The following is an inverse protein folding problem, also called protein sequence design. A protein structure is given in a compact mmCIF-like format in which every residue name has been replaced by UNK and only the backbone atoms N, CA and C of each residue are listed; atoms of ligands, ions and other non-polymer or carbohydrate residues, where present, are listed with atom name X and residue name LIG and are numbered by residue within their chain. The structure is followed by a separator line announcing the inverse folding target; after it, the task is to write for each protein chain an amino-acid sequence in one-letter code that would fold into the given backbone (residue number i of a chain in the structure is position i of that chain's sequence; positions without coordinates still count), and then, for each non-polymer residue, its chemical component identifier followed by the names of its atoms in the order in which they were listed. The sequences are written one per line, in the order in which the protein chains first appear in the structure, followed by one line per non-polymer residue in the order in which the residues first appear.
data_IF_562257298744
#
_entry.id   IF_562257298744
#
_cell.length_a   1.000
_cell.length_b   1.000
_cell.length_c   1.000
_cell.angle_alpha   90.00
_cell.angle_beta   90.00
_cell.angle_gamma   90.00
#
_symmetry.space_group_name_H-M   'P 1'
#
loop_
_entity.id
_entity.type
_entity.pdbx_description
1 polymer ?
#
# COMPACT_ATOMS: atom_id res chain seq x y z
N UNK A 1 -8.07 5.12 23.25
CA UNK A 1 -8.07 5.49 23.84
C UNK A 1 -9.70 6.53 24.08
N UNK A 2 -9.44 7.63 22.77
CA UNK A 2 -10.44 8.60 22.45
C UNK A 2 -11.52 7.72 22.10
N UNK A 3 -11.15 6.72 20.95
CA UNK A 3 -12.46 5.88 20.61
C UNK A 3 -13.27 5.05 21.44
N UNK A 4 -12.66 4.81 22.82
CA UNK A 4 -13.56 4.26 23.91
C UNK A 4 -14.50 5.32 24.42
N UNK A 5 -14.06 6.62 24.46
CA UNK A 5 -14.88 7.66 24.93
C UNK A 5 -16.13 8.05 23.95
N UNK A 6 -15.76 8.45 22.20
CA UNK A 6 -16.34 8.79 21.67
C UNK A 6 -17.56 7.59 20.64
N UNK A 7 -16.63 6.78 20.90
CA UNK A 7 -18.07 5.09 20.51
C UNK A 7 -18.20 5.75 18.57
N UNK A 8 -17.30 5.59 18.16
CA UNK A 8 -17.66 5.53 16.87
C UNK A 8 -18.63 4.63 16.00
N UNK A 9 -19.21 4.54 14.74
CA UNK A 9 -19.49 3.73 14.46
C UNK A 9 -18.46 3.17 13.76
N UNK A 10 -17.30 3.32 13.42
CA UNK A 10 -16.79 2.46 13.07
C UNK A 10 -15.12 2.77 12.85
N UNK A 11 -14.18 2.46 13.13
CA UNK A 11 -12.64 2.62 13.76
C UNK A 11 -11.70 1.86 12.83
N UNK A 12 -11.30 2.41 11.25
CA UNK A 12 -10.23 1.72 10.72
C UNK A 12 -8.76 1.66 11.14
N UNK A 13 -8.68 0.84 10.96
CA UNK A 13 -6.99 0.40 11.21
C UNK A 13 -6.09 0.37 10.68
N UNK A 14 -5.62 1.36 9.32
CA UNK A 14 -4.66 1.44 8.36
C UNK A 14 -3.40 0.41 8.60
N UNK A 15 -3.28 -0.70 7.97
CA UNK A 15 -2.05 -1.61 7.69
C UNK A 15 -1.44 -1.51 6.77
N UNK A 16 -0.57 -2.46 6.67
CA UNK A 16 0.54 -2.54 5.20
C UNK A 16 0.27 -4.41 4.82
N UNK A 17 0.62 -4.51 3.61
CA UNK A 17 0.81 -5.69 2.83
C UNK A 17 2.25 -6.35 3.51
N UNK A 18 3.17 -4.95 3.68
CA UNK A 18 4.41 -5.32 4.59
C UNK A 18 3.86 -6.55 6.18
N UNK A 19 3.10 -6.61 6.50
CA UNK A 19 3.28 -7.60 8.12
C UNK A 19 2.87 -8.58 7.59
N UNK A 20 2.57 -9.51 6.90
CA UNK A 20 2.56 -10.68 6.54
C UNK A 20 4.60 -11.66 5.98
N UNK A 21 5.31 -10.12 5.62
CA UNK A 21 6.48 -10.51 5.07
C UNK A 21 6.63 -10.83 3.39
N UNK A 22 7.41 -11.30 3.05
CA UNK A 22 7.91 -11.35 1.45
C UNK A 22 6.67 -12.66 1.51
N UNK A 23 6.43 -12.86 -0.12
CA UNK A 23 5.61 -13.60 -0.81
C UNK A 23 6.72 -13.89 -1.89
N UNK A 24 6.57 -15.74 -2.10
CA UNK A 24 6.75 -16.29 -3.23
C UNK A 24 6.20 -15.86 -4.69
N UNK A 25 6.72 -16.38 -5.60
CA UNK A 25 6.14 -15.94 -7.07
C UNK A 25 4.84 -16.85 -6.67
N UNK A 26 3.41 -15.93 -7.93
CA UNK A 26 2.44 -16.06 -7.47
C UNK A 26 1.58 -16.26 -6.32
N UNK A 27 2.19 -16.06 -5.20
CA UNK A 27 1.63 -15.94 -3.82
C UNK A 27 0.47 -15.09 -3.34
N UNK A 28 -0.82 -14.74 -2.87
CA UNK A 28 -1.38 -13.70 -2.62
C UNK A 28 -1.43 -13.76 -1.32
N UNK A 29 -1.77 -12.92 -0.35
CA UNK A 29 -1.94 -13.20 1.25
C UNK A 29 -3.31 -13.14 1.37
N UNK A 30 -4.34 -13.55 2.13
CA UNK A 30 -5.18 -13.41 2.37
C UNK A 30 -5.41 -12.88 3.80
N UNK A 31 -6.62 -12.27 4.34
CA UNK A 31 -7.01 -11.19 5.18
C UNK A 31 -5.90 -11.73 7.16
N UNK A 32 -6.13 -13.27 6.63
CA UNK A 32 -5.67 -13.64 8.02
C UNK A 32 -4.75 -14.10 8.01
N UNK A 33 -3.79 -14.21 7.07
CA UNK A 33 -2.24 -14.86 6.84
C UNK A 33 -1.49 -14.57 7.83
N UNK A 34 -0.71 -15.29 7.99
CA UNK A 34 0.63 -15.01 9.46
C UNK A 34 1.03 -13.95 9.48
N UNK A 35 1.47 -13.36 10.36
CA UNK A 35 1.95 -11.79 10.42
C UNK A 35 3.82 -12.41 10.66
N UNK A 36 4.07 -11.68 9.91
CA UNK A 36 5.79 -12.25 9.70
C UNK A 36 6.94 -11.08 9.15
N UNK A 37 6.60 -9.77 9.95
CA UNK A 37 7.83 -8.95 9.56
C UNK A 37 8.49 -9.12 9.02
N UNK A 38 9.54 -8.33 8.38
CA UNK A 38 11.18 -8.44 8.00
C UNK A 38 11.67 -7.52 8.34
N UNK A 39 10.90 -6.04 8.63
CA UNK A 39 11.58 -4.99 9.13
C UNK A 39 11.08 -4.34 9.61
N UNK A 40 11.73 -3.31 10.84
CA UNK A 40 11.22 -2.33 12.08
C UNK A 40 9.62 -1.90 11.62
N UNK A 41 9.50 -1.23 10.39
CA UNK A 41 8.58 -0.34 10.28
C UNK A 41 7.56 -1.89 9.73
N UNK A 42 7.24 -2.57 9.44
CA UNK A 42 6.28 -3.79 9.50
C UNK A 42 6.28 -4.15 10.52
N UNK A 43 7.13 -4.82 11.88
CA UNK A 43 6.55 -5.07 12.74
C UNK A 43 5.73 -3.97 13.53
N UNK A 44 6.04 -2.52 13.69
CA UNK A 44 5.57 -1.73 14.52
C UNK A 44 4.18 -1.57 13.62
N UNK A 45 3.82 -2.06 12.00
CA UNK A 45 2.13 -2.18 12.05
C UNK A 45 1.73 -2.96 12.10
N UNK A 46 2.47 -4.03 12.87
CA UNK A 46 1.76 -5.53 12.97
C UNK A 46 1.29 -5.23 14.56
N UNK A 47 1.98 -4.32 15.20
CA UNK A 47 2.09 -3.85 16.90
C UNK A 47 0.97 -3.42 16.45
N UNK A 48 0.45 -2.64 15.94
CA UNK A 48 -0.59 -1.42 15.83
C UNK A 48 -2.21 -2.50 16.01
N UNK A 49 -2.19 -3.44 15.21
CA UNK A 49 -2.98 -4.46 14.53
C UNK A 49 -3.37 -4.86 15.82
N UNK A 50 -2.06 -5.68 16.40
CA UNK A 50 -2.48 -6.51 17.59
C UNK A 50 -3.58 -5.60 18.80
N UNK A 51 -2.48 -4.14 19.12
CA UNK A 51 -3.61 -3.72 20.21
C UNK A 51 -4.61 -3.52 19.29
N UNK A 52 -4.90 -2.70 18.06
CA UNK A 52 -6.52 -2.88 17.93
C UNK A 52 -7.23 -3.98 18.29
N UNK A 53 -6.65 -4.96 17.64
CA UNK A 53 -7.59 -6.48 17.90
C UNK A 53 -7.35 -6.36 19.33
N UNK A 54 -6.42 -5.89 20.61
CA UNK A 54 -6.99 -6.24 22.05
C UNK A 54 -8.41 -4.68 22.46
N UNK A 55 -8.02 -3.97 21.70
CA UNK A 55 -9.25 -3.04 22.05
C UNK A 55 -10.53 -3.54 21.33
N UNK A 56 -10.49 -4.14 20.18
CA UNK A 56 -11.88 -4.63 19.79
C UNK A 56 -12.28 -5.81 21.18
N UNK A 57 -11.54 -6.32 21.28
CA UNK A 57 -11.99 -7.71 22.22
C UNK A 57 -12.03 -7.22 23.57
N UNK A 58 -11.36 -6.39 24.03
CA UNK A 58 -11.75 -5.71 25.75
C UNK A 58 -12.72 -4.90 25.62
N UNK A 59 -13.52 -3.96 24.84
CA UNK A 59 -13.98 -3.00 24.75
C UNK A 59 -15.05 -2.97 23.93
N UNK A 60 -14.84 -3.99 23.48
CA UNK A 60 -16.00 -3.98 21.70
C UNK A 60 -15.82 -3.01 21.22
N UNK A 61 -15.02 -2.03 20.82
CA UNK A 61 -14.79 -1.31 19.72
C UNK A 61 -15.02 -1.80 18.23
N UNK A 62 -16.13 -1.15 17.08
CA UNK A 62 -15.77 -1.61 16.00
C UNK A 62 -14.83 -1.49 14.96
N UNK A 63 -14.30 -1.97 15.18
CA UNK A 63 -12.70 -2.02 14.41
C UNK A 63 -12.90 -2.77 13.17
N UNK A 64 -12.50 -2.21 12.52
CA UNK A 64 -11.94 -2.56 10.71
C UNK A 64 -10.50 -2.31 10.88
N UNK A 65 -9.90 -3.49 10.29
CA UNK A 65 -8.40 -3.76 9.72
C UNK A 65 -8.10 -3.20 8.31
N UNK A 66 -7.25 -2.70 7.80
CA UNK A 66 -7.10 -2.37 6.52
C UNK A 66 -5.60 -2.76 5.92
N UNK A 67 -5.70 -3.89 5.37
CA UNK A 67 -4.09 -3.86 4.34
C UNK A 67 -3.93 -3.26 3.25
N UNK A 68 -2.83 -2.46 2.76
CA UNK A 68 -2.93 -1.66 1.45
C UNK A 68 -1.66 -2.03 0.99
N UNK A 69 -1.23 -2.29 -0.47
CA UNK A 69 -0.47 -2.23 -1.00
C UNK A 69 0.33 -0.99 -1.46
N UNK A 70 1.23 -0.70 -1.89
CA UNK A 70 2.12 0.92 -2.48
C UNK A 70 1.12 1.60 -2.59
N UNK A 71 0.96 2.59 -1.73
CA UNK A 71 0.16 3.87 -2.14
C UNK A 71 0.41 4.83 -2.57
N UNK A 72 0.52 5.69 -3.93
CA UNK A 72 0.78 6.86 -4.29
C UNK A 72 -0.60 7.89 -4.18
N UNK A 73 0.10 9.22 -4.63
CA UNK A 73 -0.75 9.99 -5.37
C UNK A 73 0.26 11.38 -5.46
N UNK A 74 -0.74 12.98 -5.61
CA UNK A 74 -0.21 13.70 -6.15
C UNK A 74 0.69 14.96 -5.11
N UNK A 75 -0.01 14.64 -3.43
CA UNK A 75 0.90 15.15 -2.90
C UNK A 75 1.79 14.18 -1.83
N UNK A 76 2.28 12.82 -2.86
CA UNK A 76 3.17 11.99 -1.92
C UNK A 76 3.95 12.82 -1.32
N UNK A 77 5.09 12.50 -0.21
CA UNK A 77 6.05 12.36 0.60
C UNK A 77 7.43 12.60 -0.74
N UNK A 78 8.15 13.81 -0.71
CA UNK A 78 9.25 13.74 -1.58
C UNK A 78 10.43 12.07 -1.23
N UNK A 79 10.14 11.52 -0.40
CA UNK A 79 11.10 10.63 0.16
C UNK A 79 10.68 9.19 -0.93
N UNK A 80 9.52 9.52 -1.16
CA UNK A 80 8.73 8.07 -1.42
C UNK A 80 9.37 8.11 -3.13
N UNK A 81 9.36 6.70 -3.83
CA UNK A 81 10.17 6.37 -5.58
C UNK A 81 9.37 6.94 -6.18
N UNK A 82 7.86 6.71 -6.38
CA UNK A 82 7.43 7.21 -7.28
C UNK A 82 8.21 8.84 -7.72
N UNK A 83 7.99 9.56 -6.43
CA UNK A 83 8.38 11.16 -6.62
C UNK A 83 9.82 11.41 -6.83
N UNK A 84 11.04 10.47 -5.87
CA UNK A 84 12.17 10.59 -6.60
C UNK A 84 12.40 10.63 -7.90
N UNK A 85 12.02 9.67 -8.37
CA UNK A 85 12.25 8.96 -9.77
C UNK A 85 11.72 10.03 -10.80
N UNK A 86 10.62 10.87 -11.02
CA UNK A 86 9.90 11.98 -11.32
C UNK A 86 11.15 13.14 -11.46
N UNK A 87 11.51 13.54 -9.57
CA UNK A 87 12.19 14.91 -9.41
C UNK A 87 13.92 14.27 -10.54
N UNK A 88 14.11 12.92 -10.43
CA UNK A 88 15.42 13.14 -10.94
C UNK A 88 15.17 13.38 -12.39
N UNK A 89 14.22 12.85 -13.36
CA UNK A 89 13.99 13.01 -14.37
C UNK A 89 13.81 14.25 -14.68
N UNK A 90 12.97 14.94 -14.05
CA UNK A 90 12.82 16.46 -14.44
C UNK A 90 14.31 17.21 -14.19
N UNK A 91 15.36 16.72 -13.16
CA UNK A 91 16.36 17.31 -13.19
C UNK A 91 17.38 16.80 -14.53
N UNK A 92 16.97 15.80 -15.93
CA UNK A 92 18.17 15.13 -16.41
C UNK A 92 18.95 14.41 -15.12
N UNK A 93 18.90 13.97 -14.02
CA UNK A 93 19.69 12.81 -13.06
C UNK A 93 19.33 11.35 -13.52
N UNK A 94 20.20 10.78 -13.36
CA UNK A 94 20.55 9.38 -13.09
C UNK A 94 19.57 9.22 -11.62
N UNK A 95 18.65 8.27 -12.44
CA UNK A 95 17.94 7.07 -10.86
C UNK A 95 18.41 5.73 -10.92
N UNK A 96 18.80 5.91 -9.41
CA UNK A 96 19.17 4.79 -9.10
C UNK A 96 18.03 3.77 -8.88
N UNK A 97 18.02 2.07 -9.52
CA UNK A 97 16.93 1.39 -9.49
C UNK A 97 17.55 0.11 -8.82
N UNK A 98 17.34 -0.20 -7.57
CA UNK A 98 17.42 -1.01 -6.63
C UNK A 98 16.90 -2.53 -7.45
N UNK A 99 18.38 -3.47 -7.58
CA UNK A 99 18.17 -4.35 -8.15
C UNK A 99 19.39 -5.02 -9.13
N UNK A 100 19.28 -6.53 -9.83
CA UNK A 100 20.45 -6.60 -10.69
C UNK A 100 19.39 -7.35 -12.30
N UNK A 101 20.55 -7.03 -13.09
CA UNK A 101 19.74 -7.55 -14.26
C UNK A 101 19.09 -8.67 -14.06
N UNK A 102 17.76 -8.80 -14.55
CA UNK A 102 16.45 -9.90 -14.28
C UNK A 102 16.04 -10.07 -13.03
N UNK A 103 16.83 -9.52 -11.54
CA UNK A 103 16.26 -9.51 -10.37
C UNK A 103 16.31 -8.18 -9.35
N UNK A 104 14.83 -7.31 -10.43
CA UNK A 104 14.88 -6.29 -10.00
C UNK A 104 13.27 -6.23 -8.69
N UNK A 105 13.05 -5.58 -7.64
CA UNK A 105 12.02 -5.91 -6.98
C UNK A 105 10.45 -5.38 -7.69
N UNK A 106 9.58 -6.08 -7.20
CA UNK A 106 8.18 -6.17 -7.44
C UNK A 106 7.28 -4.84 -6.52
N UNK A 107 6.36 -4.25 -6.97
CA UNK A 107 5.59 -3.65 -5.76
C UNK A 107 4.22 -3.96 -6.87
N UNK A 108 2.94 -4.18 -6.00
CA UNK A 108 1.91 -3.42 -6.21
C UNK A 108 1.49 -2.16 -5.96
N UNK A 109 0.57 -1.35 -7.01
CA UNK A 109 0.57 0.19 -6.54
C UNK A 109 -0.95 0.45 -6.92
N UNK A 110 -1.64 1.22 -5.79
CA UNK A 110 -2.89 1.30 -6.06
C UNK A 110 -2.69 3.14 -5.44
N UNK A 111 -3.88 4.21 -6.36
CA UNK A 111 -3.92 5.39 -5.78
C UNK A 111 -4.86 5.50 -4.33
N UNK A 112 -4.56 6.61 -4.09
CA UNK A 112 -4.99 6.71 -2.56
C UNK A 112 -6.24 7.20 -2.75
N UNK A 113 -6.49 7.90 -3.64
CA UNK A 113 -8.19 8.13 -4.23
C UNK A 113 -9.40 6.66 -4.22
N UNK A 114 -8.88 5.75 -4.72
CA UNK A 114 -8.90 4.16 -4.97
C UNK A 114 -8.98 3.48 -3.58
N UNK A 115 -8.06 3.59 -2.71
CA UNK A 115 -7.98 3.32 -1.74
C UNK A 115 -9.42 4.04 -0.66
N UNK A 116 -9.74 5.63 -0.79
CA UNK A 116 -10.62 6.06 0.11
C UNK A 116 -12.03 5.38 -0.65
N UNK A 117 -12.14 5.32 -1.99
CA UNK A 117 -13.36 4.82 -2.45
C UNK A 117 -13.49 3.44 -1.41
N UNK A 118 -12.34 2.66 -1.61
CA UNK A 118 -12.61 1.17 -0.95
C UNK A 118 -13.10 1.52 0.64
N UNK A 119 -12.30 2.52 1.00
CA UNK A 119 -12.96 2.26 2.27
C UNK A 119 -14.59 2.86 2.98
N UNK A 120 -14.69 3.95 1.64
CA UNK A 120 -16.38 4.18 1.82
C UNK A 120 -17.14 3.48 1.29
N UNK A 121 -16.95 2.27 0.47
CA UNK A 121 -17.56 0.91 0.23
C UNK A 121 -17.53 -0.08 1.07
N UNK A 122 -16.52 0.04 1.70
CA UNK A 122 -16.63 -0.94 2.86
C UNK A 122 -17.55 -0.25 4.10
N UNK A 123 -17.44 0.78 4.53
CA UNK A 123 -18.27 1.26 5.67
C UNK A 123 -19.76 1.44 5.36
N UNK A 124 -19.59 1.48 3.82
CA UNK A 124 -21.46 1.95 3.04
C UNK A 124 -22.12 0.05 3.33
N UNK A 125 -21.65 -0.84 2.77
CA UNK A 125 -21.86 -2.29 2.70
C UNK A 125 -21.72 -3.13 3.53
N UNK A 126 -20.65 -2.80 4.52
CA UNK A 126 -20.38 -3.90 6.04
C UNK A 126 -20.92 -3.10 6.89
N UNK A 127 -21.05 -3.82 8.02
CA UNK A 127 -21.23 -3.59 9.60
C UNK A 127 -19.82 -4.36 10.76
N UNK A 128 -18.97 -3.61 11.10
CA UNK A 128 -17.77 -4.03 11.83
C UNK A 128 -18.27 -5.09 12.71
N UNK A 129 -17.39 -6.43 12.86
CA UNK A 129 -18.08 -7.39 13.86
C UNK A 129 -17.65 -6.87 15.28
N UNK A 130 -18.65 -7.32 15.81
CA UNK A 130 -18.71 -6.82 17.35
C UNK A 130 -17.90 -8.71 17.89
N UNK A 131 -17.35 -8.31 19.28
CA UNK A 131 -16.33 -9.37 19.92
C UNK A 131 -17.90 -9.93 20.47
N UNK A 132 -18.01 -11.22 19.89
CA UNK A 132 -19.00 -12.37 21.00
C UNK A 132 -18.41 -13.33 21.45
N UNK A 133 -18.23 -13.41 22.82
CA UNK A 133 -17.87 -14.26 23.23
C UNK A 133 -17.76 -15.93 22.90
N UNK A 134 -16.81 -16.68 22.58
CA UNK A 134 -17.17 -17.92 21.92
C UNK A 134 -17.74 -17.57 20.24
N UNK A 135 -18.08 -17.17 19.84
CA UNK A 135 -18.70 -17.11 18.04
C UNK A 135 -17.42 -16.15 17.42
N UNK A 136 -16.87 -14.60 17.72
CA UNK A 136 -16.19 -14.03 16.63
C UNK A 136 -14.73 -13.79 16.97
N UNK A 137 -13.75 -14.37 16.76
CA UNK A 137 -12.40 -14.42 17.57
C UNK A 137 -11.31 -13.24 16.94
N UNK A 138 -12.09 -12.95 16.06
CA UNK A 138 -11.26 -11.47 15.03
C UNK A 138 -12.46 -10.79 14.83
N UNK A 139 -12.01 -8.91 14.84
CA UNK A 139 -12.24 -8.05 14.16
C UNK A 139 -12.34 -8.35 12.46
N UNK A 140 -13.59 -7.65 11.88
CA UNK A 140 -13.03 -7.33 9.91
C UNK A 140 -11.86 -7.39 9.92
N UNK A 141 -11.45 -7.47 8.79
CA UNK A 141 -10.24 -7.45 8.01
C UNK A 141 -10.81 -7.54 6.74
N UNK A 142 -10.01 -6.12 5.93
CA UNK A 142 -9.70 -6.22 4.11
C UNK A 142 -8.40 -6.33 3.48
N UNK A 143 -7.83 -6.45 2.36
CA UNK A 143 -7.09 -6.32 1.92
C UNK A 143 -7.34 -5.29 0.91
N UNK A 144 -6.70 -4.19 0.57
CA UNK A 144 -7.20 -2.93 -0.67
C UNK A 144 -6.11 -2.81 -1.28
N UNK A 145 -6.23 -3.69 -2.11
CA UNK A 145 -4.80 -4.10 -3.77
C UNK A 145 -5.79 -3.82 -4.67
N UNK A 146 -4.33 -3.67 -6.03
CA UNK A 146 -4.74 -3.40 -7.02
C UNK A 146 -4.29 -4.61 -8.07
N UNK A 147 -4.19 -4.93 -9.25
CA UNK A 147 -3.39 -5.96 -10.39
C UNK A 147 -2.28 -5.53 -11.16
N UNK A 148 -2.58 -4.12 -10.87
CA UNK A 148 -0.95 -3.68 -11.50
C UNK A 148 0.51 -4.00 -10.58
N UNK A 149 0.67 -5.10 -10.90
CA UNK A 149 1.65 -5.48 -10.17
C UNK A 149 3.14 -4.60 -11.01
N UNK A 150 4.62 -4.25 -10.77
CA UNK A 150 5.42 -3.59 -11.77
C UNK A 150 7.11 -3.48 -11.02
N UNK A 151 7.63 -3.94 -11.09
CA UNK A 151 8.95 -3.46 -10.84
C UNK A 151 9.31 -2.28 -10.80
N UNK A 152 10.23 -1.98 -10.01
CA UNK A 152 11.03 -0.38 -9.79
C UNK A 152 11.13 0.23 -11.21
N UNK A 153 11.53 -0.50 -11.83
CA UNK A 153 12.12 -0.13 -13.73
C UNK A 153 11.18 -0.07 -14.18
N UNK A 154 10.28 -0.87 -14.85
CA UNK A 154 8.65 -0.55 -15.33
C UNK A 154 7.81 0.67 -14.65
N UNK A 155 7.78 0.88 -13.61
CA UNK A 155 7.38 2.43 -12.71
C UNK A 155 8.41 3.64 -13.17
N UNK A 156 9.17 3.05 -13.32
CA UNK A 156 10.60 4.33 -13.45
C UNK A 156 10.36 4.95 -15.23
N UNK A 157 10.22 3.74 -15.84
CA UNK A 157 9.83 3.94 -17.20
C UNK A 157 8.50 4.30 -17.76
N UNK A 158 7.19 3.99 -17.24
CA UNK A 158 6.30 4.65 -16.97
C UNK A 158 6.19 6.05 -16.98
N UNK A 159 6.67 6.54 -15.59
CA UNK A 159 6.87 8.00 -15.29
C UNK A 159 7.71 8.74 -16.17
N UNK A 160 8.48 8.10 -16.79
CA UNK A 160 9.54 8.91 -17.83
C UNK A 160 8.78 8.73 -19.03
N UNK A 161 7.76 8.39 -19.44
CA UNK A 161 6.89 8.45 -20.49
C UNK A 161 5.86 9.39 -20.77
N UNK A 162 5.40 9.50 -19.19
CA UNK A 162 3.91 10.18 -19.09
C UNK A 162 4.84 11.45 -18.83
N UNK A 163 6.10 12.12 -18.82
CA UNK A 163 6.78 12.95 -18.62
C UNK A 163 7.33 13.76 -19.92
N UNK A 164 6.95 12.56 -20.92
CA UNK A 164 7.55 13.06 -22.42
C UNK A 164 9.37 13.20 -22.42
N UNK A 165 9.73 12.33 -21.14
CA UNK A 165 11.61 12.45 -21.39
C UNK A 165 11.95 10.78 -21.04
N UNK A 166 13.17 11.17 -21.56
CA UNK A 166 14.11 9.91 -21.36
C UNK A 166 14.10 9.73 -20.04
N UNK A 167 14.22 8.39 -19.85
CA UNK A 167 14.60 7.76 -18.51
C UNK A 167 16.24 7.52 -18.12
N UNK A 168 17.23 7.79 -17.63
CA UNK A 168 18.60 7.65 -17.39
C UNK A 168 18.58 6.95 -15.95
N UNK A 169 18.98 5.50 -16.12
CA UNK A 169 18.97 4.92 -14.71
C UNK A 169 20.28 4.18 -14.44
N UNK A 170 20.25 3.71 -13.42
CA UNK A 170 22.01 2.99 -13.00
C UNK A 170 21.07 1.82 -11.57
N UNK A 171 21.31 0.14 -12.33
CA UNK A 171 21.00 -0.68 -11.18
C UNK A 171 22.08 -0.99 -10.19
N UNK A 172 21.50 -1.29 -8.71
CA UNK A 172 21.97 -0.60 -7.33
C UNK A 172 21.90 -1.85 -6.72
N UNK A 173 22.84 -2.45 -5.85
CA UNK A 173 23.07 -3.07 -5.13
C UNK A 173 22.13 -3.12 -3.69
N UNK A 174 20.73 -3.67 -4.13
CA UNK A 174 19.48 -3.76 -3.01
C UNK A 174 20.26 -4.10 -1.68
N UNK A 175 20.96 -4.69 -1.21
CA UNK A 175 21.54 -5.26 0.14
C UNK A 175 22.23 -3.93 1.09
N UNK A 176 23.04 -3.31 -0.07
CA UNK A 176 24.02 -2.85 0.92
C UNK A 176 23.23 -1.49 1.50
N UNK A 177 22.25 -0.69 0.58
CA UNK A 177 21.50 0.17 1.02
C UNK A 177 20.06 0.07 1.89
N UNK A 178 19.42 -1.07 2.01
CA UNK A 178 18.15 -1.41 2.55
C UNK A 178 18.09 -2.82 3.09
N UNK A 179 18.82 -3.51 4.41
CA UNK A 179 18.78 -4.57 4.66
C UNK A 179 17.34 -4.71 5.23
N UNK A 180 16.85 -6.20 5.12
CA UNK A 180 15.17 -6.23 5.62
C UNK A 180 14.11 -5.72 4.36
N UNK A 181 14.61 -5.36 3.43
CA UNK A 181 13.38 -5.18 2.22
C UNK A 181 13.33 -6.38 1.23
N UNK A 182 12.17 -6.61 1.51
CA UNK A 182 11.81 -7.73 0.39
C UNK A 182 11.16 -7.39 -0.86
N UNK A 183 11.53 -8.42 -1.98
CA UNK A 183 11.60 -8.30 -3.01
C UNK A 183 10.35 -7.87 -3.87
N UNK A 184 9.00 -8.86 -2.86
CA UNK A 184 7.78 -9.08 -3.49
C UNK A 184 6.74 -8.54 -2.10
N UNK A 185 5.96 -8.25 -2.59
CA UNK A 185 4.79 -8.31 -1.64
C UNK A 185 3.44 -8.35 -1.99
N UNK A 186 2.46 -9.30 -1.56
CA UNK A 186 1.08 -9.16 -2.58
C UNK A 186 0.27 -9.68 -1.52
N UNK A 187 -1.14 -8.74 -1.32
CA UNK A 187 -1.97 -9.39 -1.07
C UNK A 187 -3.58 -9.54 -2.23
N UNK A 188 -4.15 -10.67 -1.36
CA UNK A 188 -5.61 -11.23 -2.00
C UNK A 188 -6.37 -9.78 -1.86
N UNK A 189 -7.24 -9.59 -2.77
CA UNK A 189 -8.06 -8.77 -2.79
C UNK A 189 -9.60 -9.02 -3.07
N UNK A 190 -9.90 -10.85 -3.12
CA UNK A 190 -11.07 -11.36 -3.61
C UNK A 190 -11.92 -11.20 -2.73
N UNK A 191 -11.83 -10.79 -1.38
CA UNK A 191 -12.47 -10.20 -0.45
C UNK A 191 -13.53 -9.12 -0.56
N UNK A 192 -13.07 -8.38 -1.27
CA UNK A 192 -13.69 -7.31 -1.29
C UNK A 192 -14.08 -6.92 -2.94
N UNK A 193 -13.48 -7.91 -3.68
CA UNK A 193 -14.32 -8.23 -5.16
C UNK A 193 -15.61 -9.04 -5.01
N UNK A 194 -15.62 -10.07 -4.50
CA UNK A 194 -17.10 -10.90 -3.86
C UNK A 194 -17.72 -9.69 -3.31
N UNK A 195 -17.30 -8.70 -2.43
CA UNK A 195 -18.65 -7.97 -1.76
C UNK A 195 -19.03 -6.72 -3.14
N UNK A 196 -18.46 -6.98 -4.43
CA UNK A 196 -18.42 -5.72 -5.26
C UNK A 196 -17.85 -4.81 -5.73
N UNK A 197 -17.25 -4.85 -5.03
CA UNK A 197 -15.84 -3.61 -5.25
C UNK A 197 -15.19 -3.85 -6.11
N UNK A 198 -14.97 -2.72 -6.66
CA UNK A 198 -14.02 -2.66 -8.47
C UNK A 198 -13.42 -1.30 -8.26
N UNK A 199 -12.06 -1.18 -8.79
CA UNK A 199 -10.99 -0.28 -8.41
C UNK A 199 -11.60 1.06 -9.53
N UNK A 200 -12.02 1.98 -9.18
CA UNK A 200 -12.94 3.05 -9.49
C UNK A 200 -12.09 3.34 -11.27
N UNK A 201 -10.29 4.09 -10.64
CA UNK A 201 -9.87 4.55 -11.88
C UNK A 201 -8.32 3.88 -12.18
N UNK A 202 -7.87 2.93 -13.49
CA UNK A 202 -7.12 2.29 -13.41
C UNK A 202 -5.96 3.18 -13.09
N UNK A 203 -5.15 2.01 -12.92
CA UNK A 203 -3.67 2.23 -12.74
C UNK A 203 -2.72 3.82 -13.62
N UNK A 204 -2.52 3.08 -15.13
CA UNK A 204 -1.85 4.10 -16.12
C UNK A 204 -3.01 5.72 -15.75
N UNK A 205 -3.95 5.36 -15.59
CA UNK A 205 -4.95 6.87 -15.44
C UNK A 205 -4.34 7.61 -14.23
N UNK A 206 -4.31 7.04 -13.40
CA UNK A 206 -3.99 7.79 -12.17
C UNK A 206 -2.61 8.15 -11.99
N UNK A 207 -1.81 7.36 -12.95
CA UNK A 207 -0.17 7.70 -12.50
C UNK A 207 0.08 8.75 -13.33
N UNK A 208 -0.04 8.84 -14.89
CA UNK A 208 -0.54 9.97 -15.99
C UNK A 208 -1.11 11.13 -14.90
N UNK A 209 -2.33 11.38 -14.38
CA UNK A 209 -2.47 12.46 -13.79
C UNK A 209 -1.94 12.72 -12.43
N UNK A 210 -1.32 11.89 -11.94
CA UNK A 210 -0.40 12.44 -10.61
C UNK A 210 0.93 13.32 -11.09
N UNK A 211 1.53 12.25 -12.05
CA UNK A 211 2.77 12.76 -13.14
C UNK A 211 2.03 13.85 -13.49
N UNK A 212 1.15 14.45 -14.06
CA UNK A 212 0.75 15.88 -14.82
C UNK A 212 0.67 16.98 -13.59
N UNK A 213 -0.10 16.10 -12.52
CA UNK A 213 -0.55 17.30 -11.44
C UNK A 213 1.01 18.22 -10.33
N UNK A 214 2.08 16.80 -10.46
CA UNK A 214 3.49 17.21 -9.65
C UNK A 214 4.17 18.01 -10.77
N UNK A 215 4.17 18.19 -12.36
CA UNK A 215 4.93 19.06 -13.07
C UNK A 215 4.06 19.81 -13.26
N UNK A 216 2.71 20.12 -12.94
CA UNK A 216 2.17 21.66 -12.68
C UNK A 216 2.11 21.89 -11.52
N UNK A 217 2.62 21.02 -10.07
CA UNK A 217 2.85 21.83 -8.98
C UNK A 217 4.49 21.49 -8.49
N UNK A 218 5.51 21.95 -8.71
CA UNK A 218 6.77 21.81 -8.67
C UNK A 218 7.34 21.43 -7.25
N UNK A 219 6.98 22.66 -6.50
CA UNK A 219 7.13 23.06 -5.16
C UNK A 219 6.69 21.33 -4.36
N UNK A 220 6.19 20.48 -5.29
CA UNK A 220 5.61 19.14 -3.99
C UNK A 220 6.58 18.08 -4.31
N UNK A 221 7.47 18.60 -5.50
CA UNK A 221 8.56 17.52 -5.78
C UNK A 221 9.93 17.91 -5.42
N UNK A 222 10.03 19.45 -5.52
CA UNK A 222 11.43 19.95 -4.51
C UNK A 222 12.39 18.93 -3.36
#
# INVERSE_FOLDING_TARGET
EYAREVKPEAFIQFSTDETSGPCEDGQRFEEWSPILPSNPYAASKASQEAISISYWRTYDLPIIITNTVNNFGEMQQPSKFPVIVQKKIAKNEVVPIHGSEGNIGTRYYIHSRNVADAILFILKNTTPYHHIPNKVDRPDRYNITSDDCLSNLELAQKIAQFMGKELKYELVDHHSTRPGHDKAYSLSGEKLEKLGWKQPVSFDESLKNVVQWQMDNPQWIE
#
